data_IF_858082607864
#
_entry.id   IF_858082607864
#
_cell.length_a   1.000
_cell.length_b   1.000
_cell.length_c   1.000
_cell.angle_alpha   90.00
_cell.angle_beta   90.00
_cell.angle_gamma   90.00
#
_symmetry.space_group_name_H-M   'P 1'
#
loop_
_entity.id
_entity.type
_entity.pdbx_description
1 polymer ?
#
# COMPACT_ATOMS: atom_id res chain seq x y z
N UNK A 1 2.45 -8.61 4.69
CA UNK A 1 2.04 -9.49 4.34
C UNK A 1 2.53 -9.97 2.92
N UNK A 2 2.82 -10.68 2.71
CA UNK A 2 3.50 -11.25 1.29
C UNK A 2 2.73 -11.39 0.59
N UNK A 3 2.45 -10.62 -0.83
CA UNK A 3 1.87 -11.12 -2.13
C UNK A 3 1.76 -12.43 -2.25
N UNK A 4 1.02 -13.24 -2.89
CA UNK A 4 0.71 -14.67 -3.23
C UNK A 4 1.25 -14.54 -4.33
N UNK A 5 1.67 -13.93 -5.45
CA UNK A 5 1.95 -13.79 -6.47
C UNK A 5 2.70 -14.81 -6.97
N UNK A 6 1.87 -15.99 -7.99
CA UNK A 6 2.21 -17.18 -8.25
C UNK A 6 3.79 -17.00 -8.99
N UNK A 7 3.83 -15.82 -9.48
CA UNK A 7 5.57 -15.51 -9.88
C UNK A 7 6.35 -16.02 -9.17
N UNK A 8 5.93 -15.43 -7.88
CA UNK A 8 7.40 -15.63 -7.20
C UNK A 8 7.33 -17.04 -5.84
N UNK A 9 6.15 -17.11 -5.84
CA UNK A 9 5.99 -18.58 -5.50
C UNK A 9 6.67 -20.06 -6.68
N UNK A 10 6.15 -20.07 -7.54
CA UNK A 10 6.67 -20.77 -8.51
C UNK A 10 8.19 -20.73 -9.15
N UNK A 11 8.59 -19.73 -8.66
CA UNK A 11 10.18 -19.71 -8.59
C UNK A 11 11.49 -19.36 -7.61
N UNK A 12 10.61 -19.63 -6.33
CA UNK A 12 11.67 -19.80 -5.31
C UNK A 12 11.83 -21.08 -4.95
N UNK A 13 12.80 -21.56 -4.28
CA UNK A 13 13.24 -23.21 -3.98
C UNK A 13 12.50 -23.22 -2.50
N UNK A 14 12.31 -24.59 -2.84
CA UNK A 14 11.96 -25.38 -1.12
C UNK A 14 12.59 -24.41 0.63
N UNK A 15 11.91 -23.82 1.26
CA UNK A 15 12.56 -23.14 2.30
C UNK A 15 13.03 -21.70 2.07
N UNK A 16 12.86 -21.07 0.60
CA UNK A 16 12.80 -19.88 0.63
C UNK A 16 11.59 -19.02 0.70
N UNK A 17 12.27 -17.69 0.96
CA UNK A 17 10.89 -16.57 1.28
C UNK A 17 10.55 -15.86 -0.10
N UNK A 18 10.16 -14.82 -0.33
CA UNK A 18 10.37 -13.74 -1.31
C UNK A 18 11.42 -12.70 -1.00
N UNK A 19 11.58 -12.77 0.33
CA UNK A 19 12.56 -11.36 1.04
C UNK A 19 13.97 -12.34 0.33
N UNK A 20 14.06 -13.72 0.30
CA UNK A 20 15.57 -14.76 -0.10
C UNK A 20 16.06 -13.97 -1.79
N UNK A 21 14.61 -13.86 -2.59
CA UNK A 21 15.13 -13.90 -3.78
C UNK A 21 14.53 -12.56 -4.53
N UNK A 22 15.41 -11.07 -4.19
CA UNK A 22 14.76 -9.99 -3.87
C UNK A 22 14.94 -9.66 -5.69
N UNK A 23 15.91 -10.50 -6.41
CA UNK A 23 15.77 -10.46 -7.90
C UNK A 23 14.17 -10.78 -8.70
N UNK A 24 13.70 -11.89 -8.18
CA UNK A 24 12.65 -12.38 -8.71
C UNK A 24 11.33 -11.18 -8.40
N UNK A 25 11.67 -10.73 -6.97
CA UNK A 25 10.12 -9.55 -6.86
C UNK A 25 10.29 -8.56 -7.30
N UNK A 26 11.69 -8.39 -7.42
CA UNK A 26 12.10 -6.80 -8.21
C UNK A 26 11.30 -6.88 -9.76
N UNK A 27 11.30 -8.17 -10.61
CA UNK A 27 11.02 -8.23 -11.90
C UNK A 27 9.27 -8.23 -11.61
N UNK A 28 9.17 -9.21 -10.92
CA UNK A 28 7.29 -9.44 -10.62
C UNK A 28 6.61 -7.61 -10.46
N UNK A 29 6.78 -7.47 -9.29
CA UNK A 29 7.16 -5.71 -9.47
C UNK A 29 7.15 -5.15 -10.83
N UNK A 30 7.95 -5.00 -11.18
CA UNK A 30 8.02 -4.25 -12.29
C UNK A 30 7.39 -3.87 -13.08
N UNK A 31 6.77 -6.06 -13.56
CA UNK A 31 5.73 -6.32 -14.57
C UNK A 31 4.48 -5.83 -13.78
N UNK A 32 4.26 -5.70 -12.99
CA UNK A 32 2.84 -5.73 -12.34
C UNK A 32 2.71 -3.98 -12.69
N UNK A 33 3.46 -3.30 -11.97
CA UNK A 33 3.56 -1.82 -11.98
C UNK A 33 3.70 -1.12 -13.79
N UNK A 34 4.04 -1.88 -14.33
CA UNK A 34 4.30 -1.72 -16.21
C UNK A 34 2.81 -1.74 -16.34
N UNK A 35 2.16 -3.20 -15.78
CA UNK A 35 0.61 -3.16 -16.36
C UNK A 35 -0.24 -2.27 -15.74
N UNK A 36 -0.01 -1.52 -14.33
CA UNK A 36 -0.52 -0.90 -13.83
C UNK A 36 -0.58 0.33 -14.23
N UNK A 37 0.73 1.16 -14.65
CA UNK A 37 0.38 2.15 -15.64
C UNK A 37 -0.10 2.09 -17.12
N UNK A 38 -0.17 1.36 -17.60
CA UNK A 38 -0.63 0.76 -18.49
C UNK A 38 -2.00 1.19 -18.78
N UNK A 39 -2.64 0.30 -17.79
CA UNK A 39 -4.29 0.59 -17.26
C UNK A 39 -4.70 2.03 -17.04
N UNK A 40 -3.85 2.56 -15.85
CA UNK A 40 -3.86 4.04 -16.35
C UNK A 40 -4.34 4.90 -17.33
N UNK A 41 -3.27 4.33 -18.11
CA UNK A 41 -3.26 5.45 -19.71
C UNK A 41 -4.21 5.19 -20.05
N UNK A 42 -4.88 3.64 -19.92
CA UNK A 42 -5.97 3.62 -20.87
C UNK A 42 -7.51 4.04 -20.08
N UNK A 43 -7.39 4.98 -18.93
CA UNK A 43 -8.17 5.49 -18.63
C UNK A 43 -8.97 4.53 -17.35
N UNK A 44 -8.44 4.04 -16.79
CA UNK A 44 -9.37 2.73 -15.74
C UNK A 44 -9.91 3.69 -14.76
N UNK A 45 -9.06 4.61 -14.21
CA UNK A 45 -9.66 5.79 -13.10
C UNK A 45 -10.35 7.12 -13.73
N UNK A 46 -10.07 7.05 -14.91
CA UNK A 46 -10.58 8.31 -15.67
C UNK A 46 -9.31 8.78 -16.43
N UNK A 47 -9.43 9.86 -17.37
CA UNK A 47 -8.71 9.95 -17.92
C UNK A 47 -7.49 11.24 -17.40
N UNK A 48 -6.17 11.17 -16.99
CA UNK A 48 -5.24 11.63 -16.88
C UNK A 48 -5.08 12.85 -17.15
N UNK A 49 -4.89 13.97 -16.99
CA UNK A 49 -3.76 15.31 -17.41
C UNK A 49 -2.20 15.03 -16.92
N UNK A 50 -2.18 14.57 -15.77
CA UNK A 50 -0.94 14.06 -14.96
C UNK A 50 -0.49 12.99 -14.38
N UNK A 51 0.35 12.30 -14.09
CA UNK A 51 0.29 10.99 -13.13
C UNK A 51 2.31 11.40 -12.33
N UNK A 52 2.14 11.19 -11.56
CA UNK A 52 3.23 11.54 -10.66
C UNK A 52 3.50 10.15 -9.91
N UNK A 53 4.71 9.39 -10.04
CA UNK A 53 4.41 7.96 -9.00
C UNK A 53 6.22 7.94 -8.54
N UNK A 54 6.30 7.57 -7.17
CA UNK A 54 7.49 6.96 -6.59
C UNK A 54 7.61 5.92 -6.18
N UNK A 55 8.52 4.66 -6.56
CA UNK A 55 8.65 3.73 -5.50
C UNK A 55 9.66 3.70 -4.36
N UNK A 56 9.18 3.13 -3.58
CA UNK A 56 9.87 3.26 -2.34
C UNK A 56 10.44 1.97 -2.27
N UNK A 57 11.37 1.70 -1.36
CA UNK A 57 12.33 0.33 -1.36
C UNK A 57 12.25 0.01 0.55
N UNK A 58 11.28 -0.86 1.21
CA UNK A 58 11.53 -0.67 2.18
C UNK A 58 12.53 -1.56 2.98
N UNK A 59 12.90 -1.51 3.38
CA UNK A 59 14.28 -1.95 4.02
C UNK A 59 14.24 -3.33 4.26
N UNK A 60 13.91 -3.90 4.78
CA UNK A 60 13.08 -5.35 4.68
C UNK A 60 11.57 -5.69 3.93
N UNK A 61 10.76 -4.89 3.34
CA UNK A 61 9.80 -4.83 2.74
C UNK A 61 9.85 -4.66 1.10
N UNK A 62 8.75 -5.15 0.70
CA UNK A 62 8.76 -5.58 -0.73
C UNK A 62 8.44 -3.91 -1.37
N UNK A 63 8.90 -3.64 -2.21
CA UNK A 63 8.75 -2.31 -3.03
C UNK A 63 7.22 -1.83 -2.98
N UNK A 64 7.36 -0.54 -2.74
CA UNK A 64 5.56 0.02 -2.86
C UNK A 64 5.84 0.84 -3.77
N UNK A 65 5.13 1.11 -4.56
CA UNK A 65 4.23 1.91 -5.61
C UNK A 65 3.60 3.20 -4.79
N UNK A 66 3.72 4.71 -4.64
CA UNK A 66 3.28 5.37 -4.53
C UNK A 66 2.54 6.47 -5.94
N UNK A 67 1.28 6.18 -6.45
CA UNK A 67 0.62 6.50 -7.51
C UNK A 67 -0.40 8.16 -7.54
N UNK A 68 0.10 9.18 -7.60
CA UNK A 68 -0.92 9.98 -7.84
C UNK A 68 -1.44 10.55 -9.25
N UNK A 69 -2.27 10.38 -9.41
CA UNK A 69 -2.93 11.34 -10.78
C UNK A 69 -3.89 12.33 -10.69
N UNK A 70 -3.39 13.22 -11.48
CA UNK A 70 -4.49 14.54 -11.90
C UNK A 70 -5.48 14.32 -12.97
N UNK A 71 -6.88 13.63 -12.52
CA UNK A 71 -7.38 13.47 -14.28
C UNK A 71 -8.02 15.19 -14.67
N UNK A 72 -8.28 14.48 -15.78
CA UNK A 72 -8.95 15.87 -16.45
C UNK A 72 -10.32 16.33 -15.68
N UNK A 73 -10.80 17.76 -15.94
CA UNK A 73 -12.14 18.39 -15.00
C UNK A 73 -13.34 17.42 -15.51
N UNK A 74 -13.16 16.88 -16.60
CA UNK A 74 -14.22 16.13 -16.88
C UNK A 74 -14.55 14.68 -16.18
N UNK A 75 -13.60 13.91 -15.72
CA UNK A 75 -13.36 12.59 -15.38
C UNK A 75 -12.98 12.71 -13.52
N UNK A 76 -12.93 13.99 -13.28
CA UNK A 76 -13.09 14.16 -11.76
C UNK A 76 -13.81 13.24 -11.10
N UNK A 77 -14.23 12.61 -10.57
CA UNK A 77 -15.29 12.85 -9.28
C UNK A 77 -15.90 13.39 -8.52
N UNK A 78 -16.82 13.91 -9.18
CA UNK A 78 -17.61 15.38 -7.84
C UNK A 78 -18.51 14.73 -7.41
N UNK A 79 -19.52 13.58 -7.50
CA UNK A 79 -20.49 13.23 -6.73
C UNK A 79 -20.12 11.88 -6.13
N UNK A 80 -20.98 11.71 -4.88
CA UNK A 80 -20.76 9.86 -4.07
C UNK A 80 -20.92 8.74 -5.41
N UNK A 81 -21.50 9.00 -6.14
CA UNK A 81 -21.84 7.98 -7.30
C UNK A 81 -20.61 8.01 -8.31
N UNK A 82 -19.95 8.89 -8.68
CA UNK A 82 -18.37 8.69 -9.61
C UNK A 82 -17.64 8.31 -8.24
N UNK A 83 -17.52 8.52 -7.22
CA UNK A 83 -16.60 7.32 -6.47
C UNK A 83 -16.69 6.31 -6.11
N UNK A 84 -18.31 5.74 -5.78
CA UNK A 84 -18.89 4.80 -5.99
C UNK A 84 -18.31 3.22 -6.73
N UNK A 85 -18.28 4.02 -8.05
CA UNK A 85 -17.74 3.63 -9.42
C UNK A 85 -16.29 3.42 -9.60
N UNK A 86 -15.16 3.79 -8.95
CA UNK A 86 -13.92 4.03 -8.85
C UNK A 86 -13.86 3.11 -7.49
N UNK A 87 -14.16 3.20 -6.72
CA UNK A 87 -13.38 3.19 -5.17
C UNK A 87 -14.63 2.46 -4.21
N UNK A 88 -14.77 0.71 -3.86
CA UNK A 88 -15.19 0.13 -2.76
C UNK A 88 -14.08 0.36 -1.56
N UNK A 89 -14.77 0.16 -0.59
CA UNK A 89 -14.42 -0.10 0.41
C UNK A 89 -15.59 -1.47 1.85
N UNK A 90 -16.44 -1.86 0.88
CA UNK A 90 -17.33 -3.17 1.00
C UNK A 90 -16.56 -4.67 0.74
N UNK A 91 -16.47 -5.31 1.34
CA UNK A 91 -16.43 -7.12 1.05
C UNK A 91 -17.80 -7.37 -0.47
N UNK A 92 -16.71 -7.21 -1.40
CA UNK A 92 -18.25 -8.32 -2.45
C UNK A 92 -18.74 -9.65 -2.07
N UNK A 93 -20.06 -9.37 -2.67
CA UNK A 93 -20.87 -10.84 -2.53
C UNK A 93 -19.84 -11.83 -3.33
N UNK A 94 -19.52 -12.84 -1.97
CA UNK A 94 -19.08 -14.04 -2.50
C UNK A 94 -19.52 -14.92 -3.69
N UNK A 95 -21.03 -14.70 -3.81
CA UNK A 95 -21.95 -15.57 -4.88
C UNK A 95 -21.74 -14.96 -6.62
N UNK A 96 -21.63 -13.62 -6.08
CA UNK A 96 -21.38 -12.99 -7.43
C UNK A 96 -20.05 -12.35 -7.88
N UNK A 97 -18.84 -12.21 -7.03
CA UNK A 97 -17.73 -12.02 -7.20
C UNK A 97 -17.14 -12.94 -6.65
N UNK A 98 -16.70 -14.27 -6.75
CA UNK A 98 -15.68 -14.64 -5.77
C UNK A 98 -14.23 -14.27 -5.71
N UNK A 99 -13.84 -14.12 -6.72
CA UNK A 99 -12.22 -14.08 -7.22
C UNK A 99 -12.12 -12.62 -6.88
N UNK A 100 -12.89 -11.38 -7.00
CA UNK A 100 -12.92 -10.13 -5.85
C UNK A 100 -12.95 -10.23 -4.37
N UNK A 101 -13.50 -11.32 -4.25
CA UNK A 101 -14.19 -11.30 -2.75
C UNK A 101 -13.39 -11.91 -1.92
N UNK A 102 -12.25 -13.07 -2.67
CA UNK A 102 -11.06 -13.74 -2.01
C UNK A 102 -10.02 -12.45 -2.08
N UNK A 103 -9.95 -11.71 -3.68
CA UNK A 103 -8.67 -10.95 -3.48
C UNK A 103 -9.17 -9.68 -2.28
N UNK A 104 -9.94 -9.32 -1.66
CA UNK A 104 -10.14 -8.14 -1.02
C UNK A 104 -10.17 -8.77 0.64
N UNK A 105 -10.36 -10.16 0.97
CA UNK A 105 -10.34 -10.48 1.86
C UNK A 105 -8.71 -11.30 2.45
N UNK A 106 -8.41 -10.86 0.98
CA UNK A 106 -6.58 -11.26 1.22
C UNK A 106 -5.70 -9.84 1.24
N UNK A 107 -5.77 -9.03 0.59
CA UNK A 107 -5.07 -7.88 0.00
C UNK A 107 -5.49 -6.57 0.27
N UNK A 108 -6.97 -6.48 0.72
CA UNK A 108 -7.77 -4.93 1.18
C UNK A 108 -7.85 -5.15 2.90
N UNK A 109 -7.53 -6.47 3.67
CA UNK A 109 -7.92 -6.35 4.81
C UNK A 109 -6.93 -5.56 6.01
N UNK A 110 -6.98 -4.33 6.75
CA UNK A 110 -6.30 -3.71 7.38
C UNK A 110 -5.90 -4.79 8.48
N UNK A 111 -6.95 -5.58 9.49
CA UNK A 111 -6.57 -5.66 10.49
C UNK A 111 -6.07 -7.18 11.02
N UNK A 112 -6.17 -7.28 12.45
CA UNK A 112 -6.74 -7.03 13.41
C UNK A 112 -5.94 -5.98 14.14
N UNK A 113 -6.15 -5.03 14.52
CA UNK A 113 -5.77 -4.35 15.33
C UNK A 113 -6.33 -3.78 16.47
N UNK A 114 -5.65 -2.62 17.09
CA UNK A 114 -6.67 -2.03 18.24
C UNK A 114 -6.41 -2.88 19.42
N UNK A 115 -7.72 -2.93 20.53
CA UNK A 115 -7.78 -3.93 21.49
C UNK A 115 -7.51 -5.30 21.23
N UNK A 116 -7.88 -6.04 19.82
CA UNK A 116 -7.83 -7.45 19.27
C UNK A 116 -6.43 -7.60 19.07
N UNK A 117 -5.19 -6.51 18.48
CA UNK A 117 -4.27 -6.63 18.73
C UNK A 117 -3.03 -5.12 18.74
N UNK A 118 -2.47 -5.10 20.27
CA UNK A 118 -2.01 -3.53 20.57
C UNK A 118 -0.67 -4.05 20.19
N UNK A 119 -0.23 -4.83 19.39
CA UNK A 119 1.49 -4.92 19.50
C UNK A 119 1.65 -4.28 17.54
N UNK A 120 0.50 -4.29 17.15
CA UNK A 120 0.35 -4.20 15.48
C UNK A 120 1.09 -2.90 14.96
N UNK A 121 2.08 -2.83 13.72
CA UNK A 121 3.01 -1.61 13.42
C UNK A 121 2.30 -0.79 13.31
N UNK A 122 0.35 -0.52 13.33
CA UNK A 122 0.06 1.00 12.95
C UNK A 122 -0.24 1.40 14.07
N UNK A 123 -0.32 0.53 15.47
CA UNK A 123 -0.71 1.05 16.72
C UNK A 123 0.22 1.89 17.05
N UNK A 124 -0.36 3.05 17.55
CA UNK A 124 0.44 4.50 18.16
C UNK A 124 -0.32 5.15 19.29
N UNK A 125 0.34 5.45 20.36
CA UNK A 125 -0.17 5.43 21.71
C UNK A 125 -1.60 5.10 22.08
N UNK A 126 -1.57 3.84 21.95
CA UNK A 126 -3.15 3.09 22.22
C UNK A 126 -4.29 3.53 21.08
N UNK A 127 -3.89 3.79 20.11
CA UNK A 127 -4.92 3.80 19.14
C UNK A 127 -4.12 3.49 17.68
N UNK A 128 -5.19 3.27 16.63
CA UNK A 128 -4.43 2.57 15.40
C UNK A 128 -4.40 3.78 14.37
N UNK A 129 -3.41 4.60 14.10
CA UNK A 129 -2.67 5.58 13.25
C UNK A 129 -3.59 5.90 12.05
N UNK A 130 -4.19 4.68 11.62
CA UNK A 130 -5.11 4.60 10.24
C UNK A 130 -6.44 4.67 11.04
N UNK A 131 -6.90 4.81 12.26
CA UNK A 131 -8.27 5.11 12.67
C UNK A 131 -9.41 3.97 12.53
N UNK A 132 -8.77 2.70 12.23
CA UNK A 132 -9.77 1.18 12.27
C UNK A 132 -9.97 0.80 13.51
N UNK A 133 -10.91 -0.01 13.87
CA UNK A 133 -11.95 -0.20 12.66
C UNK A 133 -12.67 1.16 12.64
N UNK A 134 -13.19 1.43 10.82
CA UNK A 134 -13.57 2.54 10.31
C UNK A 134 -15.12 2.75 10.87
N UNK A 135 -15.76 4.02 10.96
CA UNK A 135 -17.56 3.65 11.37
C UNK A 135 -18.17 3.80 9.78
N UNK A 136 -19.19 2.67 10.54
CA UNK A 136 -20.50 2.00 9.26
C UNK A 136 -20.72 3.54 8.31
N UNK A 137 -20.93 3.76 7.95
CA UNK A 137 -21.90 4.51 6.55
C UNK A 137 -22.53 4.09 5.32
N UNK A 138 -23.72 3.98 5.49
CA UNK A 138 -24.98 4.04 4.21
C UNK A 138 -24.64 4.10 2.95
N UNK A 139 -23.57 5.24 2.66
CA UNK A 139 -23.60 6.13 1.50
C UNK A 139 -22.28 6.47 1.54
N UNK A 140 -21.79 6.57 0.37
CA UNK A 140 -20.67 7.74 0.46
C UNK A 140 -21.15 9.08 0.22
N UNK A 141 -20.29 9.72 1.39
CA UNK A 141 -20.54 11.35 1.60
C UNK A 141 -19.30 12.03 1.56
N UNK A 142 -19.27 12.87 0.40
CA UNK A 142 -18.05 14.15 -0.06
C UNK A 142 -18.10 14.54 1.31
N UNK A 143 -16.54 14.86 1.22
CA UNK A 143 -16.32 16.04 2.64
C UNK A 143 -15.05 17.25 1.72
N UNK A 144 -16.13 18.59 2.02
CA UNK A 144 -14.80 19.67 1.79
C UNK A 144 -13.22 19.42 2.67
N UNK A 145 -12.45 19.63 1.68
CA UNK A 145 -10.78 19.39 2.47
C UNK A 145 -10.21 18.11 2.72
N UNK A 146 -11.39 17.11 2.98
CA UNK A 146 -11.24 15.73 3.43
C UNK A 146 -11.42 14.67 2.62
N UNK A 147 -10.68 13.58 2.76
CA UNK A 147 -10.88 12.12 2.08
C UNK A 147 -12.41 11.86 1.94
N UNK A 148 -12.95 11.54 1.37
CA UNK A 148 -14.41 10.95 1.32
C UNK A 148 -14.82 10.19 2.17
N UNK A 149 -15.48 10.40 2.87
CA UNK A 149 -16.31 9.06 3.25
C UNK A 149 -17.06 7.70 2.96
N UNK A 150 -16.30 7.04 2.75
CA UNK A 150 -16.86 5.76 1.49
C UNK A 150 -17.63 5.19 2.15
N UNK A 151 -18.73 5.09 1.61
CA UNK A 151 -20.10 3.39 2.04
C UNK A 151 -19.37 2.40 2.55
N UNK A 152 -19.81 2.18 3.60
CA UNK A 152 -19.35 0.49 4.25
C UNK A 152 -20.55 0.64 5.13
N UNK A 153 -21.49 -0.56 4.69
CA UNK A 153 -22.23 -1.12 5.16
C UNK A 153 -22.22 -2.07 6.06
N UNK A 154 -23.18 -2.12 7.22
CA UNK A 154 -23.12 -3.52 7.87
C UNK A 154 -23.91 -4.74 6.99
N UNK A 155 -23.23 -5.65 7.67
CA UNK A 155 -23.69 -6.49 6.59
C UNK A 155 -24.46 -8.06 7.48
N UNK A 156 -25.07 -8.74 6.85
CA UNK A 156 -25.49 -9.77 7.86
C UNK A 156 -24.48 -10.46 9.21
N UNK A 157 -25.17 -11.13 10.53
CA UNK A 157 -24.57 -11.79 11.01
C UNK A 157 -23.42 -12.77 10.76
N UNK A 158 -22.77 -13.10 11.23
CA UNK A 158 -21.98 -14.65 11.00
C UNK A 158 -20.30 -14.42 10.71
N UNK A 159 -20.06 -15.64 10.87
CA UNK A 159 -18.10 -16.17 10.64
C UNK A 159 -17.36 -15.89 9.35
N UNK A 160 -16.96 -14.85 9.50
CA UNK A 160 -16.02 -15.18 7.81
C UNK A 160 -14.65 -15.99 8.40
N UNK A 161 -14.40 -17.50 8.15
CA UNK A 161 -12.79 -17.09 8.49
C UNK A 161 -12.26 -18.02 6.94
N UNK A 162 -10.97 -17.11 6.93
CA UNK A 162 -9.83 -17.30 6.56
C UNK A 162 -8.39 -17.39 6.60
N UNK A 163 -8.60 -18.82 6.97
CA UNK A 163 -7.31 -19.48 7.44
C UNK A 163 -7.30 -19.69 8.72
N UNK A 164 -6.42 -19.26 9.70
CA UNK A 164 -6.31 -18.87 11.25
C UNK A 164 -7.43 -18.04 11.58
N UNK A 165 -7.64 -16.57 10.88
CA UNK A 165 -8.27 -15.22 10.82
C UNK A 165 -9.46 -15.81 10.96
N UNK A 166 -10.08 -15.04 12.01
CA UNK A 166 -11.82 -14.96 12.21
C UNK A 166 -12.22 -13.85 12.29
N UNK A 167 -13.06 -13.58 10.76
CA UNK A 167 -13.79 -12.09 11.29
C UNK A 167 -14.98 -12.29 11.95
N UNK A 168 -15.72 -10.73 12.54
CA UNK A 168 -17.14 -10.67 12.06
C UNK A 168 -17.93 -10.43 11.11
N UNK A 169 -18.39 -11.00 10.29
CA UNK A 169 -19.43 -10.54 8.96
C UNK A 169 -19.57 -9.48 9.11
N UNK A 170 -20.73 -8.85 10.46
CA UNK A 170 -21.31 -7.87 10.58
C UNK A 170 -20.40 -6.80 10.10
N UNK A 171 -19.22 -6.51 10.96
CA UNK A 171 -18.40 -5.73 11.05
C UNK A 171 -17.01 -5.04 10.04
N UNK A 172 -16.90 -6.24 9.09
CA UNK A 172 -15.91 -6.67 7.90
C UNK A 172 -15.35 -5.66 7.12
N UNK A 173 -16.79 -5.19 6.87
CA UNK A 173 -16.23 -3.32 6.23
C UNK A 173 -15.72 -2.44 7.17
N UNK A 174 -15.65 -2.60 8.20
CA UNK A 174 -15.01 -1.30 8.91
C UNK A 174 -13.68 -1.69 8.78
N UNK A 175 -13.20 -2.73 8.50
CA UNK A 175 -11.87 -3.59 8.43
C UNK A 175 -11.04 -3.22 7.22
N UNK A 176 -11.55 -3.12 5.89
CA UNK A 176 -11.14 -3.27 4.62
C UNK A 176 -10.99 -1.71 3.90
N UNK A 177 -9.55 -1.74 3.53
CA UNK A 177 -8.89 -0.64 3.00
C UNK A 177 -9.74 -0.18 1.79
N UNK A 178 -9.90 0.87 1.23
CA UNK A 178 -10.33 1.34 -0.10
C UNK A 178 -9.81 1.29 -1.03
N UNK A 179 -10.31 0.50 -2.25
CA UNK A 179 -9.94 0.13 -3.20
C UNK A 179 -10.62 0.13 -4.71
N UNK A 180 -9.95 -0.33 -5.56
CA UNK A 180 -11.07 0.01 -7.03
C UNK A 180 -10.64 -1.51 -7.52
N UNK A 181 -12.31 -1.99 -7.64
CA UNK A 181 -12.78 -3.75 -8.15
C UNK A 181 -11.96 -4.45 -9.33
N UNK A 182 -11.45 -3.62 -10.52
CA UNK A 182 -11.05 -4.17 -11.12
C UNK A 182 -9.47 -4.70 -11.12
N UNK A 183 -9.10 -2.76 -10.34
CA UNK A 183 -7.67 -3.05 -10.17
C UNK A 183 -6.90 -4.05 -9.55
N UNK A 184 -7.82 -4.18 -8.01
CA UNK A 184 -7.72 -5.06 -6.95
C UNK A 184 -8.06 -6.81 -7.73
N UNK A 185 -8.98 -7.27 -8.23
CA UNK A 185 -8.83 -8.75 -9.46
C UNK A 185 -8.17 -8.78 -9.97
N UNK A 186 -7.74 -7.93 -11.08
CA UNK A 186 -6.32 -7.79 -11.92
C UNK A 186 -5.55 -8.47 -11.78
N UNK A 187 -5.07 -7.54 -10.67
CA UNK A 187 -3.69 -7.57 -9.67
C UNK A 187 -3.09 -8.84 -8.87
N UNK A 188 -4.44 -9.05 -8.16
CA UNK A 188 -4.44 -9.83 -7.04
C UNK A 188 -3.10 -9.29 -5.62
N UNK A 189 -3.08 -8.03 -5.77
CA UNK A 189 -2.50 -7.56 -4.59
C UNK A 189 -3.10 -6.20 -3.79
N UNK A 190 -1.91 -6.14 -3.02
CA UNK A 190 -2.31 -4.60 -1.96
C UNK A 190 -2.43 -3.41 -2.94
N UNK A 191 -3.51 -3.23 -3.79
CA UNK A 191 -3.78 -1.65 -4.13
C UNK A 191 -5.08 -0.65 -3.12
N UNK A 192 -4.22 0.12 -2.61
CA UNK A 192 -5.20 1.23 -2.29
C UNK A 192 -5.38 2.02 -3.51
N UNK A 193 -6.52 2.30 -3.60
CA UNK A 193 -6.73 3.63 -4.28
C UNK A 193 -7.62 4.83 -3.40
N UNK A 194 -7.67 5.69 -3.56
CA UNK A 194 -8.12 6.89 -2.70
C UNK A 194 -8.23 8.01 -3.26
N UNK A 195 -9.82 8.37 -3.36
CA UNK A 195 -9.84 10.09 -3.83
C UNK A 195 -9.89 11.01 -2.84
N UNK A 196 -8.79 12.08 -3.58
CA UNK A 196 -8.28 12.70 -2.57
C UNK A 196 -8.31 14.14 -3.29
N UNK A 197 -8.99 15.52 -1.76
CA UNK A 197 -8.67 16.53 -2.50
C UNK A 197 -7.38 17.56 -2.46
N UNK A 198 -7.44 18.40 -3.01
CA UNK A 198 -5.81 19.31 -3.78
C UNK A 198 -4.89 19.78 -2.75
N UNK A 199 -5.39 19.58 -1.21
CA UNK A 199 -3.98 20.36 -0.12
C UNK A 199 -3.81 19.04 0.23
N UNK A 200 -4.12 17.86 0.15
CA UNK A 200 -3.57 16.66 0.58
C UNK A 200 -2.79 15.45 -0.33
N UNK A 201 -3.40 16.35 -1.60
CA UNK A 201 -2.44 15.43 -2.77
C UNK A 201 -1.42 16.33 -2.78
N UNK A 202 -0.73 17.56 -2.42
CA UNK A 202 0.33 18.40 -2.41
C UNK A 202 1.46 18.06 -1.59
N UNK A 203 0.84 18.11 0.11
CA UNK A 203 1.78 17.38 0.96
C UNK A 203 1.39 15.72 1.04
N UNK A 204 1.09 14.84 0.29
CA UNK A 204 1.42 13.79 -0.19
C UNK A 204 2.87 13.49 -1.16
N UNK A 205 2.24 13.92 -2.73
CA UNK A 205 3.28 14.27 -3.41
C UNK A 205 4.92 15.19 -2.96
N UNK A 206 5.10 16.17 -1.75
CA UNK A 206 6.09 16.05 -1.09
C UNK A 206 6.77 15.21 -0.21
N UNK A 207 5.82 14.77 0.38
CA UNK A 207 6.41 13.41 1.19
C UNK A 207 7.17 12.85 0.95
N UNK A 208 7.14 12.23 -0.49
CA UNK A 208 7.32 10.74 -1.09
C UNK A 208 8.20 11.49 -2.23
N UNK A 209 7.73 12.57 -2.43
CA UNK A 209 9.14 13.05 -4.09
C UNK A 209 10.13 13.41 -2.99
N UNK A 210 10.25 14.39 -2.03
CA UNK A 210 11.72 14.66 -1.17
C UNK A 210 11.66 13.61 0.18
N UNK A 211 11.26 12.62 0.24
CA UNK A 211 12.13 11.79 1.20
C UNK A 211 13.26 11.13 1.56
N UNK A 212 14.32 11.58 0.35
CA UNK A 212 15.59 11.48 0.53
C UNK A 212 15.90 10.08 0.08
N UNK A 213 16.87 9.35 0.33
CA UNK A 213 17.69 8.00 0.42
C UNK A 213 17.63 7.51 1.94
N UNK A 214 17.17 6.47 1.95
CA UNK A 214 17.22 6.31 3.63
C UNK A 214 18.70 5.59 3.82
N UNK A 215 19.00 6.67 4.95
CA UNK A 215 20.44 6.81 5.32
C UNK A 215 20.44 5.77 6.82
N UNK A 216 21.64 5.67 7.16
CA UNK A 216 22.31 4.74 8.34
C UNK A 216 23.44 5.31 8.79
N UNK A 217 23.24 5.48 10.35
CA UNK A 217 24.62 5.80 10.83
C UNK A 217 25.53 4.48 10.80
N UNK A 218 26.54 4.70 10.71
CA UNK A 218 27.65 3.37 11.17
C UNK A 218 28.21 3.67 12.60
N UNK A 219 28.75 3.32 13.18
CA UNK A 219 29.39 3.96 14.47
C UNK A 219 30.88 3.18 14.01
N UNK A 220 31.83 3.45 14.32
CA UNK A 220 33.70 3.18 13.99
C UNK A 220 33.87 3.16 15.52
N UNK A 221 33.88 1.57 15.72
CA UNK A 221 34.94 1.55 17.54
C UNK A 221 36.19 1.02 17.10
N UNK A 222 37.23 2.59 17.31
CA UNK A 222 38.67 2.29 17.71
C UNK A 222 38.96 2.52 18.08
N UNK A 223 40.33 2.28 19.17
CA UNK A 223 40.91 2.65 20.20
C UNK A 223 41.23 4.15 19.36
N UNK A 224 40.73 5.06 20.24
CA UNK A 224 41.18 6.23 20.29
C UNK A 224 41.71 7.11 21.14
N UNK A 225 42.78 7.62 21.31
CA UNK A 225 43.08 8.24 22.57
C UNK A 225 42.45 9.16 23.30
N UNK A 226 42.09 9.20 24.53
CA UNK A 226 40.78 10.27 25.06
C UNK A 226 41.05 11.62 25.12
N UNK A 227 42.48 12.18 24.18
CA UNK A 227 42.18 13.53 23.52
C UNK A 227 41.71 13.70 22.23
N UNK A 228 41.32 12.76 21.41
CA UNK A 228 41.11 12.97 20.07
C UNK A 228 39.50 12.80 19.52
N UNK A 229 38.85 13.00 20.52
CA UNK A 229 37.25 12.26 20.27
C UNK A 229 36.99 13.24 19.12
N UNK A 230 36.72 12.66 17.99
CA UNK A 230 36.31 13.44 16.42
C UNK A 230 34.60 12.67 16.44
N UNK A 231 33.77 14.01 16.56
CA UNK A 231 32.49 13.07 16.25
C UNK A 231 32.06 12.95 14.72
N UNK A 232 32.92 13.17 13.60
CA UNK A 232 32.86 12.80 12.04
C UNK A 232 33.68 11.61 12.08
N UNK A 233 34.59 11.53 12.52
CA UNK A 233 35.34 10.22 12.94
C UNK A 233 34.63 8.53 13.59
N UNK A 234 34.06 9.32 14.30
CA UNK A 234 33.15 7.94 15.15
C UNK A 234 31.92 7.06 14.35
N UNK A 235 31.18 8.75 13.90
CA UNK A 235 29.73 8.25 13.14
C UNK A 235 29.94 8.34 11.36
N UNK A 236 29.93 7.25 10.61
CA UNK A 236 29.68 7.57 9.24
C UNK A 236 28.41 7.42 8.83
N UNK A 237 28.06 8.49 8.22
CA UNK A 237 26.49 8.35 7.81
C UNK A 237 26.60 8.09 6.01
N UNK A 238 25.58 6.62 5.98
CA UNK A 238 25.89 5.81 4.82
C UNK A 238 24.39 6.15 3.99
N UNK A 239 24.33 6.13 2.93
CA UNK A 239 23.19 5.19 2.28
C UNK A 239 22.68 4.10 2.00
N UNK A 240 21.79 3.68 2.80
CA UNK A 240 21.36 2.54 2.91
C UNK A 240 21.21 1.89 1.51
N UNK A 241 21.19 0.70 0.52
CA UNK A 241 20.28 0.36 -0.73
C UNK A 241 19.79 -0.81 -0.16
N UNK A 242 18.56 -1.28 -0.36
CA UNK A 242 18.00 -2.35 0.11
C UNK A 242 18.28 -3.37 -1.17
N UNK A 243 18.14 -4.83 -0.87
CA UNK A 243 18.57 -5.83 -1.84
C UNK A 243 17.47 -5.70 -3.41
N UNK A 244 16.19 -5.21 -2.77
CA UNK A 244 15.29 -4.86 -4.15
C UNK A 244 15.88 -3.69 -4.89
N UNK A 245 16.32 -2.48 -3.88
CA UNK A 245 16.57 -1.28 -4.71
C UNK A 245 18.09 -1.81 -5.41
N UNK A 246 18.80 -2.59 -4.84
CA UNK A 246 20.20 -3.11 -5.47
C UNK A 246 20.05 -3.92 -6.76
N UNK A 247 18.83 -4.71 -6.93
CA UNK A 247 18.30 -5.33 -8.09
C UNK A 247 17.99 -4.32 -9.36
N UNK A 248 16.75 -3.32 -9.28
CA UNK A 248 16.07 -2.60 -9.61
C UNK A 248 17.69 -1.65 -10.08
N UNK A 249 18.36 -1.84 -9.80
CA UNK A 249 19.68 -0.93 -10.62
C UNK A 249 20.24 -1.15 -11.30
N UNK A 250 20.77 -2.76 -11.04
CA UNK A 250 21.49 -3.96 -11.97
C UNK A 250 20.62 -4.02 -12.98
N UNK A 251 19.31 -4.11 -13.14
CA UNK A 251 18.75 -4.95 -14.05
C UNK A 251 18.02 -3.38 -14.73
N UNK A 252 18.69 -1.93 -14.58
CA UNK A 252 18.60 -1.04 -15.06
C UNK A 252 16.83 -0.13 -15.24
N UNK A 253 16.16 -0.85 -14.46
CA UNK A 253 14.42 0.15 -13.87
C UNK A 253 15.38 1.56 -13.44
N UNK A 254 13.93 2.34 -14.23
CA UNK A 254 14.02 3.76 -13.71
C UNK A 254 13.73 3.68 -12.25
N UNK A 255 14.49 4.16 -11.47
CA UNK A 255 14.45 4.47 -9.97
C UNK A 255 14.09 5.49 -9.09
N UNK A 256 13.77 6.35 -10.65
CA UNK A 256 12.77 7.86 -10.25
C UNK A 256 13.32 8.73 -11.35
#
# INVERSE_FOLDING_TARGET
>A
MYPKWVEIKENIRSGQTASDRPDIVTRGFMRKLKSLCKDLDEGILGIQTARIHVVEYQKCGLPHAHILMILRPEDKPVTAEDIDRLVSAELPDPDENPDLNETVLSCMMHGPCGDQNKTCPCMKNGKCSKKFPKPFAEATTMAVDKYPVYRRRRREGGNLQRGDKVWDNATINQWIVPYNPYLSQKYNCHIIVEVCATDRAIKYIYKYLYKGADMTTITIEGQVEEHSLNEILQYLQARYISPVEACMRLFRHPTQ
#
